data_IF_530101674161
#
_entry.id   IF_530101674161
#
_cell.length_a   1.000
_cell.length_b   1.000
_cell.length_c   1.000
_cell.angle_alpha   90.00
_cell.angle_beta   90.00
_cell.angle_gamma   90.00
#
_symmetry.space_group_name_H-M   'P 1'
#
loop_
_entity.id
_entity.type
_entity.pdbx_description
1 polymer ?
#
# COMPACT_ATOMS: atom_id res chain seq x y z
N UNK A 1 -27.29 14.29 -26.94
CA UNK A 1 -28.62 13.00 -27.05
C UNK A 1 -29.41 13.31 -29.17
N UNK A 2 -29.71 12.41 -29.11
CA UNK A 2 -30.48 12.66 -30.18
C UNK A 2 -32.05 13.01 -30.22
N UNK A 3 -32.52 13.86 -30.62
CA UNK A 3 -33.63 14.29 -29.71
C UNK A 3 -34.86 14.58 -31.20
N UNK A 4 -36.32 14.28 -31.51
CA UNK A 4 -37.06 14.37 -32.40
C UNK A 4 -38.08 15.25 -31.51
N UNK A 5 -38.06 16.21 -32.66
CA UNK A 5 -38.98 18.09 -32.19
C UNK A 5 -40.58 17.42 -32.94
N UNK A 6 -41.25 16.89 -32.41
CA UNK A 6 -42.86 16.43 -32.97
C UNK A 6 -44.05 17.34 -32.45
N UNK A 7 -43.19 18.23 -31.40
CA UNK A 7 -44.00 19.42 -31.40
C UNK A 7 -44.62 20.56 -32.47
N UNK A 8 -44.00 20.45 -33.46
CA UNK A 8 -44.55 21.68 -34.66
C UNK A 8 -46.12 21.79 -34.73
N UNK A 9 -46.64 22.35 -34.82
CA UNK A 9 -47.91 22.46 -36.45
C UNK A 9 -47.86 22.04 -36.87
N UNK A 10 -49.10 20.66 -37.73
CA UNK A 10 -49.06 20.36 -38.81
C UNK A 10 -48.85 18.82 -39.06
N UNK A 11 -47.37 18.64 -37.26
CA UNK A 11 -47.15 17.02 -37.44
C UNK A 11 -46.09 16.77 -37.78
N UNK A 12 -45.75 15.59 -38.09
CA UNK A 12 -44.56 15.25 -38.82
C UNK A 12 -45.26 13.90 -39.47
N UNK A 13 -45.42 13.39 -40.70
CA UNK A 13 -45.52 11.99 -41.49
C UNK A 13 -44.49 10.69 -40.77
N UNK A 14 -45.67 9.86 -40.61
CA UNK A 14 -44.56 8.64 -39.65
C UNK A 14 -43.95 7.96 -41.20
N UNK A 15 -42.70 7.86 -41.50
CA UNK A 15 -42.18 7.37 -42.62
C UNK A 15 -41.52 6.19 -41.78
N UNK A 16 -41.38 5.34 -42.72
CA UNK A 16 -40.55 4.38 -41.91
C UNK A 16 -38.80 4.49 -41.90
N UNK A 17 -38.13 5.85 -42.43
CA UNK A 17 -36.82 5.98 -41.98
C UNK A 17 -37.02 6.56 -40.37
N UNK A 18 -37.69 7.53 -40.33
CA UNK A 18 -38.51 8.08 -38.86
C UNK A 18 -38.28 7.41 -37.49
N UNK A 19 -38.89 5.85 -38.07
CA UNK A 19 -39.17 4.72 -36.81
C UNK A 19 -37.54 4.31 -36.79
N UNK A 20 -36.92 4.22 -37.94
CA UNK A 20 -35.59 3.28 -38.04
C UNK A 20 -34.92 4.28 -37.11
N UNK A 21 -34.88 5.45 -37.45
CA UNK A 21 -33.86 6.41 -36.59
C UNK A 21 -34.26 6.44 -34.99
N UNK A 22 -35.57 6.30 -34.75
CA UNK A 22 -36.19 5.95 -33.28
C UNK A 22 -35.39 4.61 -32.53
N UNK A 23 -35.60 3.86 -33.66
CA UNK A 23 -34.98 1.90 -33.65
C UNK A 23 -33.61 2.20 -33.14
N UNK A 24 -33.03 2.82 -33.93
CA UNK A 24 -30.97 3.50 -33.46
C UNK A 24 -31.02 3.94 -32.90
N UNK A 25 -31.47 4.74 -32.56
CA UNK A 25 -31.05 5.65 -31.31
C UNK A 25 -31.25 5.04 -30.41
N UNK A 26 -31.90 4.39 -29.70
CA UNK A 26 -32.47 3.73 -28.94
C UNK A 26 -30.97 2.62 -28.65
N UNK A 27 -30.90 1.31 -29.28
CA UNK A 27 -30.54 0.53 -29.41
C UNK A 27 -28.84 0.81 -29.70
N UNK A 28 -28.70 1.69 -30.16
CA UNK A 28 -26.84 2.16 -29.88
C UNK A 28 -27.02 2.61 -28.67
N UNK A 29 -27.97 3.63 -27.87
CA UNK A 29 -27.71 4.21 -26.54
C UNK A 29 -27.37 2.67 -25.44
N UNK A 30 -28.48 1.79 -25.64
CA UNK A 30 -28.23 0.63 -25.00
C UNK A 30 -27.34 -0.19 -24.95
N UNK A 31 -26.60 -0.79 -26.25
CA UNK A 31 -25.58 -1.44 -26.54
C UNK A 31 -24.40 -0.17 -25.93
N UNK A 32 -23.92 0.60 -25.83
CA UNK A 32 -23.23 1.19 -25.42
C UNK A 32 -23.03 1.38 -23.87
N UNK A 33 -24.26 1.18 -22.98
CA UNK A 33 -24.09 0.84 -21.93
C UNK A 33 -23.70 -0.46 -21.83
N UNK A 34 -24.53 -1.68 -22.18
CA UNK A 34 -24.13 -2.89 -22.06
C UNK A 34 -22.51 -2.98 -22.06
N UNK A 35 -21.54 -2.20 -23.00
CA UNK A 35 -20.32 -2.03 -22.92
C UNK A 35 -19.33 -2.11 -21.42
N UNK A 36 -20.14 -1.04 -20.43
CA UNK A 36 -19.36 -0.92 -19.56
C UNK A 36 -20.06 -2.01 -18.32
N UNK A 37 -21.24 -2.26 -18.49
CA UNK A 37 -21.42 -3.73 -17.66
C UNK A 37 -20.80 -4.80 -18.05
N UNK A 38 -20.66 -5.23 -19.01
CA UNK A 38 -19.46 -6.12 -19.45
C UNK A 38 -20.69 -7.06 -19.81
N UNK A 39 -20.33 -8.52 -20.67
CA UNK A 39 -21.20 -9.46 -21.41
C UNK A 39 -21.10 -10.31 -20.52
N UNK A 40 -22.21 -11.30 -20.81
CA UNK A 40 -22.89 -12.23 -19.94
C UNK A 40 -23.32 -12.04 -18.44
N UNK A 41 -24.20 -11.12 -18.13
CA UNK A 41 -24.50 -10.31 -16.85
C UNK A 41 -25.60 -10.42 -16.86
N UNK A 42 -26.27 -11.47 -15.87
CA UNK A 42 -27.60 -11.36 -14.82
C UNK A 42 -27.82 -10.10 -14.42
N UNK A 43 -28.43 -9.32 -15.06
CA UNK A 43 -29.19 -7.73 -14.35
C UNK A 43 -30.27 -8.09 -12.86
N UNK A 44 -31.50 -8.86 -13.29
CA UNK A 44 -32.20 -9.78 -12.31
C UNK A 44 -32.34 -10.96 -12.63
N UNK A 45 -33.19 -11.45 -12.04
CA UNK A 45 -33.35 -13.22 -11.56
C UNK A 45 -32.79 -14.13 -11.64
N UNK A 46 -33.04 -15.09 -12.64
CA UNK A 46 -32.32 -16.61 -13.38
C UNK A 46 -32.10 -16.92 -12.27
N UNK A 47 -32.78 -17.31 -10.69
CA UNK A 47 -32.71 -17.67 -9.65
C UNK A 47 -32.61 -19.23 -9.73
N UNK A 48 -32.12 -20.35 -9.39
CA UNK A 48 -32.78 -21.24 -9.67
C UNK A 48 -33.08 -22.15 -7.97
N UNK A 49 -34.00 -22.70 -8.36
CA UNK A 49 -35.17 -23.42 -7.32
C UNK A 49 -35.56 -24.56 -7.43
N UNK A 50 -34.98 -25.93 -6.88
CA UNK A 50 -34.92 -26.82 -7.54
C UNK A 50 -35.12 -27.01 -8.90
N UNK A 51 -36.11 -27.69 -9.68
CA UNK A 51 -36.03 -27.83 -10.83
C UNK A 51 -36.69 -26.98 -11.69
N UNK A 52 -36.64 -25.70 -10.80
CA UNK A 52 -37.19 -24.67 -12.09
C UNK A 52 -35.88 -23.59 -11.52
N UNK A 53 -35.98 -22.49 -12.73
CA UNK A 53 -35.44 -21.22 -12.54
C UNK A 53 -36.39 -19.83 -12.89
N UNK A 54 -35.96 -18.80 -12.04
CA UNK A 54 -37.07 -17.82 -12.11
C UNK A 54 -36.97 -16.59 -13.48
N UNK A 55 -37.16 -16.36 -13.71
CA UNK A 55 -37.68 -15.33 -14.85
C UNK A 55 -36.32 -14.26 -14.53
N UNK A 56 -36.40 -13.48 -15.64
CA UNK A 56 -35.20 -12.09 -15.21
C UNK A 56 -34.25 -11.14 -16.39
N UNK A 57 -33.53 -11.02 -16.75
CA UNK A 57 -33.18 -9.88 -17.45
C UNK A 57 -31.60 -10.18 -17.62
N UNK A 58 -30.84 -10.67 -18.59
CA UNK A 58 -29.35 -10.88 -18.79
C UNK A 58 -28.96 -9.96 -20.07
N UNK A 59 -27.53 -9.76 -20.07
CA UNK A 59 -26.75 -9.36 -21.01
C UNK A 59 -26.13 -10.33 -21.76
N UNK A 60 -26.27 -10.73 -23.23
CA UNK A 60 -25.49 -11.57 -23.81
C UNK A 60 -25.35 -11.14 -25.03
N UNK A 61 -24.08 -10.98 -25.81
CA UNK A 61 -23.22 -10.74 -26.79
C UNK A 61 -23.89 -8.92 -27.07
N UNK A 62 -23.76 -8.00 -25.67
CA UNK A 62 -23.96 -7.01 -26.10
C UNK A 62 -25.20 -6.19 -25.69
N UNK A 63 -26.39 -7.36 -25.71
CA UNK A 63 -27.59 -7.08 -25.99
C UNK A 63 -28.33 -7.47 -24.79
N UNK A 64 -29.42 -6.80 -24.05
CA UNK A 64 -30.28 -6.39 -22.97
C UNK A 64 -31.58 -7.34 -23.25
N UNK A 65 -31.48 -8.93 -22.96
CA UNK A 65 -32.52 -9.97 -23.36
C UNK A 65 -33.06 -10.15 -21.75
N UNK A 66 -34.83 -10.18 -22.43
CA UNK A 66 -35.63 -10.89 -20.87
C UNK A 66 -35.22 -12.53 -21.15
N UNK A 67 -34.54 -12.97 -19.28
CA UNK A 67 -34.93 -14.56 -19.84
C UNK A 67 -36.44 -15.02 -19.00
N UNK A 68 -36.60 -15.87 -20.41
CA UNK A 68 -37.96 -16.74 -19.78
C UNK A 68 -37.31 -18.22 -18.69
N UNK A 69 -37.82 -18.39 -17.72
CA UNK A 69 -37.31 -19.87 -17.07
C UNK A 69 -38.25 -20.71 -17.07
N UNK A 70 -37.52 -21.93 -16.54
CA UNK A 70 -38.41 -23.58 -16.78
C UNK A 70 -38.00 -23.59 -17.92
N UNK A 71 -37.74 -25.03 -17.99
CA UNK A 71 -37.30 -25.47 -16.66
C UNK A 71 -35.53 -25.91 -16.33
N UNK A 72 -35.15 -25.52 -15.24
CA UNK A 72 -33.79 -25.26 -14.84
C UNK A 72 -32.82 -26.50 -15.82
N UNK A 73 -32.00 -25.27 -16.31
CA UNK A 73 -31.18 -26.00 -17.31
C UNK A 73 -29.54 -25.44 -17.07
N UNK A 74 -28.33 -26.20 -17.25
CA UNK A 74 -27.10 -25.32 -16.84
C UNK A 74 -26.72 -24.77 -18.27
N UNK A 75 -27.40 -24.62 -19.31
CA UNK A 75 -26.68 -23.70 -20.68
C UNK A 75 -28.17 -22.91 -20.67
N UNK A 76 -27.65 -21.60 -21.42
CA UNK A 76 -28.64 -20.19 -21.37
C UNK A 76 -28.30 -20.29 -23.17
N UNK A 77 -29.40 -20.53 -24.09
CA UNK A 77 -29.28 -19.86 -25.58
C UNK A 77 -30.39 -18.90 -25.52
N UNK A 78 -29.99 -17.63 -26.54
CA UNK A 78 -30.63 -16.75 -27.35
C UNK A 78 -31.84 -17.34 -28.16
N UNK A 79 -33.01 -16.96 -28.17
CA UNK A 79 -33.93 -17.69 -29.39
C UNK A 79 -34.11 -16.03 -29.84
N UNK A 80 -34.29 -16.28 -31.18
CA UNK A 80 -34.98 -15.32 -32.10
C UNK A 80 -36.52 -15.95 -33.23
N UNK A 81 -37.42 -15.10 -32.58
CA UNK A 81 -38.68 -15.44 -33.37
C UNK A 81 -39.19 -14.68 -34.07
N UNK A 82 -39.31 -14.79 -35.17
CA UNK A 82 -39.74 -13.43 -36.81
C UNK A 82 -41.12 -13.89 -36.96
N UNK A 83 -41.57 -12.63 -36.23
CA UNK A 83 -43.25 -12.52 -36.35
C UNK A 83 -43.31 -11.90 -37.70
N UNK A 84 -44.57 -12.58 -38.70
CA UNK A 84 -45.13 -11.96 -40.07
C UNK A 84 -46.12 -11.03 -40.20
N UNK A 85 -46.22 -10.12 -40.44
CA UNK A 85 -47.61 -9.42 -40.68
C UNK A 85 -48.25 -9.17 -42.04
N UNK A 86 -49.64 -9.17 -42.16
CA UNK A 86 -49.73 -9.06 -43.75
C UNK A 86 -49.38 -7.95 -44.39
N UNK A 87 -49.07 -7.64 -45.48
CA UNK A 87 -49.00 -6.02 -45.79
C UNK A 87 -49.97 -5.85 -47.14
N UNK A 88 -50.36 -4.83 -47.75
CA UNK A 88 -51.48 -4.18 -48.51
C UNK A 88 -51.52 -5.03 -49.81
N UNK A 89 -50.38 -5.40 -50.17
CA UNK A 89 -50.72 -6.24 -50.66
C UNK A 89 -51.01 -7.54 -50.70
N UNK A 90 -51.17 -8.47 -49.59
CA UNK A 90 -52.20 -9.60 -48.97
C UNK A 90 -50.85 -10.71 -48.44
N UNK A 91 -49.57 -10.16 -48.69
CA UNK A 91 -48.79 -11.26 -48.52
C UNK A 91 -47.97 -11.13 -47.21
N UNK A 92 -48.02 -12.04 -46.62
CA UNK A 92 -47.07 -12.47 -45.23
C UNK A 92 -45.80 -11.49 -45.37
N UNK A 93 -45.03 -10.56 -44.63
CA UNK A 93 -43.56 -10.70 -44.76
C UNK A 93 -43.27 -9.89 -43.12
N UNK A 94 -41.89 -10.55 -43.09
CA UNK A 94 -41.53 -9.97 -41.33
C UNK A 94 -41.31 -8.57 -41.06
N UNK A 95 -42.52 -8.73 -39.88
CA UNK A 95 -42.83 -7.37 -38.93
C UNK A 95 -41.65 -7.54 -38.12
N UNK A 96 -41.68 -8.12 -37.31
CA UNK A 96 -40.75 -7.50 -36.01
C UNK A 96 -40.12 -9.02 -35.58
N UNK A 97 -38.47 -8.94 -35.08
CA UNK A 97 -37.98 -10.03 -34.35
C UNK A 97 -38.08 -9.93 -32.88
N UNK A 98 -38.70 -10.65 -32.24
CA UNK A 98 -38.27 -11.03 -31.15
C UNK A 98 -37.25 -11.69 -30.78
N UNK A 99 -36.77 -11.65 -29.45
CA UNK A 99 -35.55 -12.23 -28.87
C UNK A 99 -35.13 -12.31 -27.53
N UNK A 100 -35.17 -13.21 -26.76
CA UNK A 100 -34.64 -14.16 -25.45
C UNK A 100 -34.10 -15.02 -24.93
N UNK A 101 -33.86 -15.18 -23.98
CA UNK A 101 -32.66 -16.12 -23.53
C UNK A 101 -33.93 -16.66 -22.47
N UNK A 102 -33.19 -18.42 -23.19
CA UNK A 102 -34.01 -19.34 -22.43
C UNK A 102 -32.63 -20.55 -21.64
N UNK A 103 -33.28 -21.08 -21.01
CA UNK A 103 -32.40 -22.74 -20.52
C UNK A 103 -32.47 -23.33 -21.57
N UNK A 104 -31.55 -23.83 -21.81
CA UNK A 104 -31.27 -24.64 -23.17
C UNK A 104 -30.32 -25.64 -22.51
N UNK A 105 -29.80 -26.81 -23.64
CA UNK A 105 -28.96 -27.98 -22.94
C UNK A 105 -27.59 -27.72 -23.63
N UNK A 106 -27.14 -26.74 -24.55
CA UNK A 106 -26.07 -26.60 -24.87
C UNK A 106 -26.16 -24.97 -25.31
N UNK A 107 -25.22 -24.09 -25.04
CA UNK A 107 -24.39 -22.40 -25.31
C UNK A 107 -23.79 -22.05 -24.44
N UNK A 108 -24.02 -20.90 -23.41
CA UNK A 108 -23.43 -20.50 -22.73
C UNK A 108 -23.86 -20.90 -21.46
N UNK A 109 -22.93 -21.06 -20.51
CA UNK A 109 -22.97 -22.02 -19.49
C UNK A 109 -23.28 -20.60 -18.20
N UNK A 110 -24.55 -20.80 -17.70
CA UNK A 110 -25.29 -20.05 -16.94
C UNK A 110 -24.64 -19.85 -15.27
N UNK A 111 -23.56 -20.77 -15.53
CA UNK A 111 -22.40 -20.69 -14.03
C UNK A 111 -21.32 -19.92 -14.48
N UNK A 112 -21.00 -19.99 -15.21
CA UNK A 112 -20.13 -18.37 -16.20
C UNK A 112 -20.42 -16.90 -16.17
N UNK A 113 -21.85 -16.73 -16.37
CA UNK A 113 -22.75 -15.36 -16.15
C UNK A 113 -22.25 -14.83 -14.53
N UNK A 114 -22.15 -13.41 -14.74
CA UNK A 114 -21.53 -12.73 -13.39
C UNK A 114 -22.90 -11.83 -12.87
N UNK A 115 -23.74 -12.06 -11.57
CA UNK A 115 -24.61 -11.33 -11.20
C UNK A 115 -24.47 -9.72 -11.42
N UNK A 116 -25.16 -8.82 -11.74
CA UNK A 116 -24.86 -7.56 -11.07
C UNK A 116 -24.49 -7.64 -9.78
N UNK A 117 -25.46 -8.31 -9.13
CA UNK A 117 -25.35 -8.33 -7.13
C UNK A 117 -23.89 -8.24 -7.00
N UNK A 118 -23.55 -9.27 -7.72
CA UNK A 118 -21.88 -9.32 -6.86
C UNK A 118 -20.82 -8.20 -7.18
N UNK A 119 -20.93 -7.29 -8.19
CA UNK A 119 -20.27 -6.15 -8.80
C UNK A 119 -20.90 -4.84 -7.53
N UNK A 120 -22.15 -4.60 -7.50
CA UNK A 120 -22.30 -3.96 -5.97
C UNK A 120 -21.74 -4.21 -4.94
N UNK A 121 -21.87 -5.38 -4.46
CA UNK A 121 -20.93 -5.85 -3.30
C UNK A 121 -19.72 -5.89 -3.52
N UNK A 122 -19.05 -5.98 -4.26
CA UNK A 122 -17.38 -5.70 -4.60
C UNK A 122 -17.06 -4.37 -4.26
N UNK A 123 -17.78 -3.52 -5.12
CA UNK A 123 -17.73 -2.32 -5.00
C UNK A 123 -17.77 -1.43 -3.65
N UNK A 124 -18.61 -1.88 -2.58
CA UNK A 124 -18.98 -1.53 -1.34
C UNK A 124 -18.06 -2.10 -0.59
N UNK A 125 -17.38 -3.27 -1.20
CA UNK A 125 -16.04 -3.94 -0.07
C UNK A 125 -14.92 -2.61 0.38
N UNK A 126 -14.88 -2.41 1.32
CA UNK A 126 -13.91 -1.50 1.91
C UNK A 126 -12.47 -2.41 2.16
N UNK A 127 -12.64 -3.90 2.05
CA UNK A 127 -11.54 -4.63 2.97
C UNK A 127 -10.57 -4.65 1.51
N UNK A 128 -9.37 -5.48 1.64
CA UNK A 128 -8.25 -5.39 0.88
C UNK A 128 -8.90 -5.76 -0.61
N UNK A 129 -8.81 -5.42 -1.89
CA UNK A 129 -7.79 -4.19 -2.02
C UNK A 129 -8.09 -2.82 -1.89
N UNK A 130 -9.71 -2.16 -1.46
CA UNK A 130 -9.69 -1.10 -1.26
C UNK A 130 -9.59 -0.31 0.49
N UNK A 131 -9.07 0.51 0.69
CA UNK A 131 -8.94 1.05 1.89
C UNK A 131 -8.44 0.36 3.09
N UNK A 132 -6.75 -0.79 2.42
CA UNK A 132 -6.09 -1.40 3.63
C UNK A 132 -5.51 -0.72 4.56
N UNK A 133 -5.71 -1.30 5.85
CA UNK A 133 -5.63 -0.64 6.84
C UNK A 133 -4.12 -1.69 6.94
N UNK A 134 -3.53 -0.79 8.00
CA UNK A 134 -1.91 -1.63 8.69
C UNK A 134 -2.23 -2.77 9.16
N UNK A 135 -3.57 -3.09 10.07
CA UNK A 135 -3.93 -4.39 11.18
C UNK A 135 -3.73 -5.33 9.09
N UNK A 136 -4.35 -5.36 7.90
CA UNK A 136 -4.50 -5.84 7.24
C UNK A 136 -3.40 -6.38 6.27
N UNK A 137 -1.95 -5.62 6.52
CA UNK A 137 -0.20 -5.89 6.31
C UNK A 137 0.28 -6.14 7.08
N UNK A 138 -0.44 -6.95 8.25
CA UNK A 138 0.53 -7.25 9.80
C UNK A 138 1.11 -6.28 10.36
N UNK A 139 0.79 -4.96 9.83
CA UNK A 139 1.62 -3.62 10.61
C UNK A 139 1.27 -3.08 11.58
N UNK A 140 0.08 -3.54 12.57
CA UNK A 140 -0.60 -3.11 13.71
C UNK A 140 -0.08 -2.76 14.73
N UNK A 141 0.82 -3.30 14.91
CA UNK A 141 1.83 -2.73 16.25
C UNK A 141 2.67 -1.73 15.88
N UNK A 142 2.82 -1.53 14.89
CA UNK A 142 4.51 -0.42 14.16
C UNK A 142 3.24 1.07 14.11
N UNK A 143 4.41 1.99 15.14
CA UNK A 143 3.94 3.25 15.49
C UNK A 143 4.09 3.84 14.35
N UNK A 144 3.49 5.02 14.26
CA UNK A 144 2.94 5.91 13.14
C UNK A 144 4.02 7.28 12.61
N UNK A 145 4.49 7.49 14.23
CA UNK A 145 5.90 8.60 14.51
C UNK A 145 7.32 7.78 13.92
N UNK A 146 8.23 8.78 13.88
CA UNK A 146 9.59 8.51 13.67
C UNK A 146 10.12 9.51 14.07
N UNK A 147 11.44 9.20 14.79
CA UNK A 147 11.86 10.57 15.21
C UNK A 147 13.82 10.35 14.96
N UNK A 148 14.42 11.54 14.79
CA UNK A 148 15.51 11.72 14.78
C UNK A 148 16.32 12.14 16.26
N UNK A 149 15.49 12.17 17.26
CA UNK A 149 16.54 12.65 18.52
C UNK A 149 16.55 11.61 19.12
N UNK A 150 17.94 11.17 19.57
CA UNK A 150 18.46 10.29 20.35
C UNK A 150 17.81 10.29 21.81
N UNK A 151 17.60 11.31 22.57
CA UNK A 151 17.13 11.64 23.40
C UNK A 151 15.17 11.67 23.97
N UNK A 152 14.38 11.53 22.71
CA UNK A 152 13.10 10.45 22.71
C UNK A 152 13.02 9.39 23.50
N UNK A 153 12.24 9.49 24.44
CA UNK A 153 12.05 8.04 25.60
C UNK A 153 10.49 8.32 25.38
N UNK A 154 10.19 7.66 24.36
CA UNK A 154 8.46 7.71 23.69
C UNK A 154 8.57 5.95 22.93
N UNK A 155 7.19 5.01 23.51
CA UNK A 155 7.03 4.01 22.76
C UNK A 155 6.25 3.87 21.99
N UNK A 156 5.51 5.55 21.37
CA UNK A 156 5.20 5.59 19.85
C UNK A 156 5.21 6.39 18.81
N UNK A 157 7.49 6.26 19.29
CA UNK A 157 7.45 6.91 17.99
C UNK A 157 8.87 5.89 17.76
N UNK A 158 9.36 5.56 16.39
CA UNK A 158 10.34 5.00 15.74
C UNK A 158 11.72 5.57 15.93
N UNK A 159 12.60 5.06 16.15
CA UNK A 159 13.95 6.12 15.65
C UNK A 159 14.47 5.76 14.04
N UNK A 160 14.74 6.76 13.65
CA UNK A 160 14.86 6.54 12.89
C UNK A 160 16.56 6.17 12.51
N UNK A 161 17.11 5.76 11.23
CA UNK A 161 18.63 5.58 10.67
C UNK A 161 19.38 6.47 11.20
N UNK A 162 19.33 8.30 11.42
CA UNK A 162 19.64 9.31 12.06
C UNK A 162 19.79 9.41 13.29
N UNK A 163 18.56 9.17 13.94
CA UNK A 163 18.99 8.98 15.59
C UNK A 163 20.12 8.02 15.98
N UNK A 164 19.81 6.61 15.54
CA UNK A 164 20.49 5.45 15.96
C UNK A 164 22.56 6.05 15.32
N UNK A 165 22.41 6.48 14.21
CA UNK A 165 23.86 6.87 14.02
C UNK A 165 24.49 7.84 14.74
N UNK A 166 23.59 9.09 15.06
CA UNK A 166 23.48 10.35 15.89
C UNK A 166 24.23 9.44 17.37
N UNK A 167 22.96 8.54 17.92
CA UNK A 167 23.27 7.98 19.47
C UNK A 167 24.69 7.26 19.38
N UNK A 168 25.23 6.53 18.07
CA UNK A 168 26.53 6.13 18.16
C UNK A 168 27.82 6.99 18.17
N UNK A 169 27.67 7.74 16.89
CA UNK A 169 28.58 9.10 16.85
C UNK A 169 28.90 9.37 18.31
N UNK A 170 27.82 9.77 18.68
CA UNK A 170 27.69 10.72 20.15
C UNK A 170 28.68 9.81 21.32
N UNK A 171 29.38 8.65 21.31
CA UNK A 171 30.64 8.40 21.45
C UNK A 171 31.49 8.72 21.02
N UNK A 172 32.75 8.87 21.72
CA UNK A 172 33.61 9.48 21.15
C UNK A 172 35.13 9.08 21.79
N UNK A 173 36.32 8.92 21.39
CA UNK A 173 37.49 7.89 21.88
C UNK A 173 38.71 8.86 21.56
N UNK A 174 39.52 9.04 21.89
CA UNK A 174 41.28 9.21 21.10
C UNK A 174 42.67 8.54 21.57
N UNK A 175 43.75 8.85 21.84
CA UNK A 175 44.63 8.58 22.57
C UNK A 175 45.06 10.55 22.55
N UNK A 176 45.71 10.25 23.88
CA UNK A 176 46.64 10.73 24.07
C UNK A 176 48.00 10.58 24.60
N UNK A 177 49.33 11.66 24.26
CA UNK A 177 50.61 11.25 25.00
C UNK A 177 50.97 11.41 26.19
N UNK A 178 50.98 10.86 26.91
CA UNK A 178 51.57 11.81 28.33
C UNK A 178 53.31 11.65 28.68
N UNK A 179 53.73 12.78 28.28
CA UNK A 179 55.52 12.22 28.69
C UNK A 179 55.93 12.99 30.18
N UNK A 180 56.39 11.97 31.02
CA UNK A 180 56.55 12.12 32.26
C UNK A 180 57.91 12.20 32.40
N UNK A 181 58.81 12.90 33.74
CA UNK A 181 59.63 12.87 34.09
C UNK A 181 60.32 11.88 34.70
N UNK A 182 61.10 11.46 34.92
CA UNK A 182 61.77 10.29 36.06
C UNK A 182 61.22 10.24 37.30
N UNK A 183 60.28 9.77 37.86
CA UNK A 183 59.38 9.16 38.81
C UNK A 183 58.88 10.51 39.54
N UNK A 184 58.37 11.01 37.80
CA UNK A 184 57.38 12.41 37.78
C UNK A 184 55.79 12.05 37.90
N UNK A 185 55.28 13.20 37.62
CA UNK A 185 53.74 13.09 37.36
C UNK A 185 53.71 14.21 36.27
N UNK A 186 52.97 13.76 35.16
CA UNK A 186 52.67 14.65 34.23
C UNK A 186 50.80 14.55 33.70
N UNK A 187 50.69 15.88 33.17
CA UNK A 187 49.26 15.96 33.21
C UNK A 187 48.76 15.95 31.66
N UNK A 188 48.07 15.83 30.81
CA UNK A 188 47.67 16.53 29.54
C UNK A 188 46.05 16.57 29.58
N UNK A 189 45.75 17.50 29.06
CA UNK A 189 44.62 18.37 29.10
C UNK A 189 44.00 17.82 27.58
N UNK A 190 42.98 16.66 27.66
CA UNK A 190 42.13 16.72 26.37
C UNK A 190 40.69 17.30 26.23
N UNK A 191 41.10 18.09 25.26
CA UNK A 191 40.01 19.22 24.82
C UNK A 191 38.94 18.92 23.80
N UNK A 192 37.27 18.83 23.90
CA UNK A 192 36.22 18.52 23.23
C UNK A 192 35.65 18.99 22.98
N UNK A 193 34.52 18.71 21.76
CA UNK A 193 33.29 19.55 21.48
C UNK A 193 32.02 18.64 21.11
N UNK A 194 31.77 18.05 22.80
CA UNK A 194 30.52 17.34 22.21
C UNK A 194 29.62 17.60 22.61
N UNK A 195 28.87 19.11 22.69
CA UNK A 195 28.24 19.73 23.03
C UNK A 195 27.02 19.41 24.18
N UNK A 196 27.89 18.34 25.03
CA UNK A 196 26.93 17.95 26.07
C UNK A 196 27.45 18.02 27.47
N UNK A 197 26.77 18.72 28.00
CA UNK A 197 27.21 19.25 29.56
C UNK A 197 27.39 18.17 30.47
N UNK A 198 26.87 17.06 30.18
CA UNK A 198 27.31 16.10 31.09
C UNK A 198 27.96 14.47 30.26
N UNK A 199 28.94 14.14 30.79
CA UNK A 199 29.58 13.04 30.26
C UNK A 199 30.31 12.25 31.53
N UNK A 200 30.70 11.04 30.79
CA UNK A 200 31.49 10.34 31.48
C UNK A 200 32.83 9.88 31.11
N UNK A 201 34.08 9.65 31.86
CA UNK A 201 35.25 9.54 30.68
C UNK A 201 35.87 8.30 31.53
N UNK A 202 35.93 7.26 30.56
CA UNK A 202 36.81 6.40 30.69
C UNK A 202 37.99 6.45 29.98
N UNK A 203 39.43 5.79 30.83
CA UNK A 203 40.97 6.03 30.64
C UNK A 203 41.69 4.62 30.58
N UNK A 204 42.08 4.29 29.71
CA UNK A 204 42.74 2.94 29.46
C UNK A 204 44.59 3.67 29.46
N UNK A 205 45.26 2.79 30.47
CA UNK A 205 46.88 2.97 29.95
C UNK A 205 47.24 2.43 28.26
N UNK A 206 47.30 2.54 27.64
CA UNK A 206 47.78 1.37 26.72
C UNK A 206 49.60 1.48 26.31
N UNK A 207 49.82 0.05 26.86
CA UNK A 207 51.51 -0.09 26.64
C UNK A 207 51.65 -1.19 25.89
N UNK A 208 52.41 -0.82 24.67
CA UNK A 208 52.85 -1.66 23.69
C UNK A 208 54.35 -2.19 24.02
N UNK A 209 54.15 -3.20 24.63
CA UNK A 209 55.53 -4.12 25.47
C UNK A 209 54.98 -5.58 25.91
N UNK A 210 56.12 -6.44 25.57
CA UNK A 210 55.84 -7.55 26.45
C UNK A 210 55.90 -7.62 27.75
N UNK A 211 55.21 -8.30 28.28
CA UNK A 211 55.59 -8.67 30.14
C UNK A 211 54.93 -7.76 31.06
N UNK A 212 54.71 -7.78 32.27
CA UNK A 212 54.45 -7.12 33.31
C UNK A 212 55.40 -6.08 33.45
N UNK A 213 56.10 -5.94 33.34
CA UNK A 213 57.53 -4.97 33.34
C UNK A 213 57.18 -3.40 33.51
N UNK A 214 56.04 -3.22 33.03
CA UNK A 214 55.68 -2.09 32.59
C UNK A 214 53.94 -1.66 33.69
N UNK A 215 53.22 -3.25 34.35
CA UNK A 215 52.40 -2.81 34.46
C UNK A 215 51.36 -2.65 36.27
N UNK A 216 52.90 -2.66 36.93
CA UNK A 216 52.54 -2.86 38.09
C UNK A 216 52.46 -1.81 39.00
N UNK A 217 52.27 -0.22 38.39
CA UNK A 217 53.18 1.24 38.63
C UNK A 217 52.25 2.49 38.17
N UNK A 218 51.19 2.22 36.74
CA UNK A 218 51.03 3.45 36.16
C UNK A 218 49.38 3.61 36.62
N UNK A 219 49.50 4.40 37.41
CA UNK A 219 48.14 5.39 38.29
C UNK A 219 47.56 6.53 36.97
N UNK A 220 46.54 6.39 36.40
CA UNK A 220 45.82 7.41 35.61
C UNK A 220 44.46 8.32 36.53
N UNK A 221 44.40 9.50 36.82
CA UNK A 221 43.40 9.64 37.56
C UNK A 221 42.97 10.62 36.31
N UNK A 222 41.38 10.77 36.22
CA UNK A 222 40.94 12.10 35.85
C UNK A 222 40.64 12.95 36.45
N UNK A 223 40.72 14.50 36.35
CA UNK A 223 40.35 15.41 37.06
C UNK A 223 40.12 16.50 36.23
N UNK A 224 39.88 17.93 36.74
CA UNK A 224 39.68 19.38 36.54
C UNK A 224 38.26 19.03 34.70
N UNK A 225 37.94 18.38 35.32
CA UNK A 225 36.63 18.12 34.07
C UNK A 225 35.73 19.40 34.18
N UNK A 226 35.46 20.11 32.79
CA UNK A 226 34.44 21.19 32.46
C UNK A 226 33.64 20.30 31.24
N UNK A 227 32.58 21.33 30.93
CA UNK A 227 31.76 20.92 29.85
C UNK A 227 32.54 20.18 28.49
N UNK A 228 34.00 21.05 28.22
CA UNK A 228 34.64 20.73 27.07
C UNK A 228 35.82 20.30 27.22
N UNK A 229 36.45 19.79 28.77
CA UNK A 229 37.95 19.16 28.38
C UNK A 229 37.78 18.71 29.75
N UNK A 230 38.96 17.52 29.90
CA UNK A 230 39.11 17.07 31.16
C UNK A 230 40.62 16.61 31.34
N UNK A 231 40.91 16.42 32.53
CA UNK A 231 42.41 16.39 32.58
C UNK A 231 43.21 15.15 32.94
N UNK A 232 43.79 14.51 31.84
CA UNK A 232 44.61 13.15 32.77
C UNK A 232 45.51 13.29 33.40
N UNK A 233 45.98 13.02 34.48
CA UNK A 233 47.52 12.37 35.12
C UNK A 233 48.19 11.26 35.06
N UNK A 234 49.17 10.97 34.69
CA UNK A 234 49.72 9.82 35.24
C UNK A 234 51.23 9.97 35.62
N UNK A 235 51.26 9.04 36.57
CA UNK A 235 52.60 9.03 37.51
C UNK A 235 53.30 7.92 37.46
N UNK A 236 54.78 8.32 36.95
CA UNK A 236 55.45 7.11 36.54
C UNK A 236 56.67 7.12 38.25
N UNK A 237 57.04 5.91 38.26
CA UNK A 237 57.79 5.21 39.19
C UNK A 237 58.88 5.24 38.34
N UNK A 238 58.62 5.26 37.10
CA UNK A 238 60.51 5.10 36.05
C UNK A 238 61.95 6.26 36.94
N UNK A 239 62.69 5.58 37.00
CA UNK A 239 63.86 5.98 36.74
C UNK A 239 64.40 6.98 35.70
N UNK A 240 63.46 6.91 34.52
CA UNK A 240 63.78 7.46 32.77
C UNK A 240 62.37 8.07 32.94
N UNK A 241 62.81 9.75 32.05
CA UNK A 241 61.49 9.68 31.19
C UNK A 241 60.78 8.67 30.35
N UNK A 242 59.29 8.74 30.35
CA UNK A 242 58.67 7.69 29.69
C UNK A 242 57.60 8.67 29.18
N UNK A 243 56.91 8.69 27.93
CA UNK A 243 55.87 8.90 27.33
C UNK A 243 54.58 7.58 27.13
N UNK A 244 53.95 8.05 28.04
CA UNK A 244 52.90 6.78 28.27
C UNK A 244 51.88 7.39 26.90
N UNK A 245 51.12 6.28 25.83
CA UNK A 245 49.90 6.54 25.40
C UNK A 245 48.81 6.22 26.10
N UNK A 246 47.36 7.12 26.13
CA UNK A 246 46.33 6.97 27.33
C UNK A 246 45.18 7.18 25.86
N UNK A 247 44.78 5.74 25.98
CA UNK A 247 43.07 5.90 25.83
C UNK A 247 42.22 6.63 26.21
N UNK A 248 41.49 7.26 25.87
CA UNK A 248 40.12 7.82 26.59
C UNK A 248 38.66 7.51 25.43
N UNK A 249 37.81 7.16 26.43
CA UNK A 249 36.76 7.42 25.52
C UNK A 249 35.51 7.98 26.29
N UNK A 250 34.55 8.82 25.81
CA UNK A 250 33.81 10.06 26.41
C UNK A 250 32.50 9.46 25.53
N UNK A 251 31.38 9.43 26.77
CA UNK A 251 30.28 8.23 26.45
C UNK A 251 29.34 9.69 27.16
N UNK A 252 27.80 10.34 26.69
CA UNK A 252 27.07 10.66 26.93
C UNK A 252 26.72 10.57 28.65
N UNK A 253 26.08 11.31 28.96
CA UNK A 253 26.02 10.86 30.77
C UNK A 253 24.08 11.38 30.62
#
# INVERSE_FOLDING_TARGET
>A
MNYLNLTNEGGVLAFQELLAFMQDSYSDAIANICQVVGDNVIIEGCEVSGATISNGTVIINGEVLPFEGCPAKDYVAVVQTTNTAPYKDGEDKPFYVTRKAVPADAGLALASMVRLATFKAHYANKSNPHEVTKTQVGLGNLPNAKSDSISLDNSDSLATSKAVYDGVRSIKGGTASVAVNAYGKATVTVTHNLGMPAYRVFVTNAYQGVGDAYTQMLRCVVFDKTNNAFSIRVKSDYSSSVTFPVDWILIPA
#
